data_IF_648810638115
#
_entry.id   IF_648810638115
#
_cell.length_a   1.000
_cell.length_b   1.000
_cell.length_c   1.000
_cell.angle_alpha   90.00
_cell.angle_beta   90.00
_cell.angle_gamma   90.00
#
_symmetry.space_group_name_H-M   'P 1'
#
loop_
_entity.id
_entity.type
_entity.pdbx_description
1 polymer ?
#
# COMPACT_ATOMS: atom_id res chain seq x y z
N UNK A 1 13.14 -11.45 -14.02
CA UNK A 1 13.14 -10.04 -13.22
C UNK A 1 12.34 -10.03 -11.45
N UNK A 2 11.49 -9.88 -11.89
CA UNK A 2 10.07 -10.46 -10.52
C UNK A 2 10.68 -10.95 -10.07
N UNK A 3 10.74 -12.66 -10.35
CA UNK A 3 11.33 -13.86 -9.55
C UNK A 3 12.41 -13.72 -8.33
N UNK A 4 13.26 -12.91 -9.33
CA UNK A 4 14.65 -12.74 -8.81
C UNK A 4 14.56 -11.88 -7.13
N UNK A 5 14.16 -10.90 -7.62
CA UNK A 5 13.76 -9.83 -6.54
C UNK A 5 12.49 -10.37 -5.66
N UNK A 6 11.86 -10.98 -5.79
CA UNK A 6 10.81 -11.76 -4.76
C UNK A 6 11.89 -12.40 -3.91
N UNK A 7 12.39 -13.59 -4.70
CA UNK A 7 14.16 -14.14 -3.67
C UNK A 7 14.77 -13.74 -2.93
N UNK A 8 15.07 -12.44 -3.61
CA UNK A 8 15.72 -11.13 -2.58
C UNK A 8 14.87 -11.05 -1.23
N UNK A 9 13.91 -10.34 -1.53
CA UNK A 9 12.64 -10.00 -0.57
C UNK A 9 12.48 -11.24 0.49
N UNK A 10 12.80 -12.47 0.53
CA UNK A 10 12.89 -13.66 0.81
C UNK A 10 13.82 -14.07 1.86
N UNK A 11 15.04 -13.38 1.58
CA UNK A 11 16.12 -13.63 2.25
C UNK A 11 16.62 -14.99 1.63
N UNK A 12 16.36 -15.72 0.39
CA UNK A 12 16.85 -16.25 -0.43
C UNK A 12 17.98 -15.87 -0.93
N UNK A 13 19.06 -16.02 -1.19
CA UNK A 13 20.17 -15.03 -1.68
C UNK A 13 20.57 -16.43 -2.31
N UNK A 14 21.54 -17.30 -2.29
CA UNK A 14 21.17 -18.22 -3.25
C UNK A 14 20.33 -18.64 -4.60
N UNK A 15 19.24 -18.86 -4.25
CA UNK A 15 18.26 -19.11 -5.21
C UNK A 15 18.29 -17.85 -6.11
N UNK A 16 18.32 -16.25 -5.59
CA UNK A 16 18.58 -15.61 -6.25
C UNK A 16 19.61 -15.22 -7.26
N UNK A 17 20.64 -15.33 -7.02
CA UNK A 17 21.91 -15.44 -7.42
C UNK A 17 22.05 -16.60 -8.64
N UNK A 18 21.37 -17.78 -8.20
CA UNK A 18 21.08 -18.87 -9.30
C UNK A 18 20.09 -18.69 -10.35
N UNK A 19 19.10 -18.63 -10.40
CA UNK A 19 18.20 -17.43 -11.17
C UNK A 19 19.04 -16.52 -12.10
N UNK A 20 19.51 -15.77 -11.48
CA UNK A 20 20.18 -14.51 -11.93
C UNK A 20 21.17 -14.73 -13.32
N UNK A 21 21.83 -15.96 -12.83
CA UNK A 21 22.87 -16.95 -13.65
C UNK A 21 22.33 -17.77 -14.79
N UNK A 22 20.72 -18.37 -14.06
CA UNK A 22 20.45 -19.01 -15.08
C UNK A 22 20.17 -18.37 -16.33
N UNK A 23 19.38 -16.97 -15.98
CA UNK A 23 18.93 -16.21 -16.75
C UNK A 23 20.08 -15.28 -17.85
N UNK A 24 20.96 -15.54 -16.98
CA UNK A 24 22.09 -14.45 -18.05
C UNK A 24 23.05 -15.70 -18.98
N UNK A 25 22.41 -17.08 -18.91
CA UNK A 25 22.74 -18.30 -19.76
C UNK A 25 21.82 -18.24 -21.07
N UNK A 26 20.40 -18.50 -20.58
CA UNK A 26 19.12 -18.28 -21.13
C UNK A 26 19.05 -16.81 -22.22
N UNK A 27 19.10 -15.90 -21.57
CA UNK A 27 19.33 -14.68 -22.54
C UNK A 27 20.36 -13.74 -22.48
N UNK A 28 21.48 -14.31 -23.22
CA UNK A 28 22.63 -13.87 -23.37
C UNK A 28 22.79 -12.36 -24.73
N UNK A 29 21.77 -12.04 -25.48
CA UNK A 29 22.29 -11.10 -26.49
C UNK A 29 21.50 -9.81 -25.92
N UNK A 30 20.84 -9.63 -24.79
CA UNK A 30 20.90 -8.17 -24.75
C UNK A 30 21.58 -7.38 -23.24
N UNK A 31 22.09 -8.61 -23.00
CA UNK A 31 23.40 -7.66 -21.94
C UNK A 31 22.78 -7.58 -20.69
N UNK A 32 20.99 -7.53 -20.08
CA UNK A 32 20.36 -7.17 -19.11
C UNK A 32 21.13 -7.85 -18.24
N UNK A 33 21.58 -9.06 -17.76
CA UNK A 33 21.65 -9.56 -16.61
C UNK A 33 23.46 -10.19 -16.56
N UNK A 34 24.47 -8.93 -17.91
CA UNK A 34 25.55 -9.06 -18.13
C UNK A 34 26.13 -10.04 -19.00
N UNK A 35 27.54 -10.56 -18.72
CA UNK A 35 28.14 -11.03 -19.85
C UNK A 35 28.77 -12.11 -18.58
N UNK A 36 29.11 -13.53 -19.54
CA UNK A 36 29.49 -14.44 -18.88
C UNK A 36 30.76 -13.73 -18.14
N UNK A 37 31.67 -14.39 -16.96
CA UNK A 37 32.48 -14.01 -16.05
C UNK A 37 33.03 -12.33 -15.72
N UNK A 38 31.53 -11.50 -15.72
CA UNK A 38 31.73 -10.03 -15.10
C UNK A 38 32.41 -10.19 -13.53
N UNK A 39 33.12 -9.69 -12.82
CA UNK A 39 33.19 -9.14 -11.91
C UNK A 39 32.30 -9.20 -10.89
N UNK A 40 32.62 -9.87 -9.47
CA UNK A 40 31.45 -10.14 -8.76
C UNK A 40 30.47 -9.21 -8.36
N UNK A 41 31.92 -7.76 -8.45
CA UNK A 41 31.54 -6.35 -7.84
C UNK A 41 30.16 -5.99 -8.74
N UNK A 42 30.17 -6.04 -9.58
CA UNK A 42 29.32 -5.80 -11.13
C UNK A 42 27.99 -6.74 -10.73
N UNK A 43 28.18 -7.72 -10.89
CA UNK A 43 27.04 -8.83 -10.44
C UNK A 43 26.27 -8.04 -9.49
N UNK A 44 26.75 -7.93 -7.83
CA UNK A 44 26.30 -6.98 -6.94
C UNK A 44 25.30 -5.91 -7.21
N UNK A 45 26.03 -5.03 -8.06
CA UNK A 45 25.74 -3.80 -8.83
C UNK A 45 24.30 -3.86 -9.37
N UNK A 46 24.41 -4.70 -10.05
CA UNK A 46 23.11 -5.49 -10.86
C UNK A 46 22.09 -5.73 -9.80
N UNK A 47 22.22 -6.67 -9.40
CA UNK A 47 21.32 -7.35 -8.20
C UNK A 47 20.44 -6.24 -7.42
N UNK A 48 21.72 -5.58 -6.87
CA UNK A 48 20.65 -4.08 -6.20
C UNK A 48 20.04 -3.45 -7.17
N UNK A 49 20.08 -3.27 -8.24
CA UNK A 49 19.22 -2.41 -9.17
C UNK A 49 18.18 -3.07 -9.35
N UNK A 50 18.12 -4.60 -9.80
CA UNK A 50 16.96 -5.19 -9.72
C UNK A 50 16.20 -5.36 -8.81
N UNK A 51 16.76 -5.21 -7.15
CA UNK A 51 16.31 -5.28 -6.22
C UNK A 51 15.69 -3.84 -5.80
N UNK A 52 16.49 -2.39 -6.36
CA UNK A 52 15.88 -1.29 -5.88
C UNK A 52 14.75 -0.67 -7.25
N UNK A 53 14.68 -1.42 -7.73
CA UNK A 53 13.71 -1.19 -9.57
C UNK A 53 12.25 -1.84 -8.72
N UNK A 54 11.19 -0.59 -9.11
CA UNK A 54 9.81 -0.93 -8.95
C UNK A 54 9.33 -1.52 -9.78
N UNK A 55 9.83 -3.32 -9.91
CA UNK A 55 8.98 -4.13 -10.89
C UNK A 55 7.50 -4.78 -10.16
N UNK A 56 6.74 -4.24 -9.45
CA UNK A 56 5.60 -4.44 -9.14
C UNK A 56 5.54 -5.53 -8.22
N UNK A 57 6.84 -6.10 -7.75
CA UNK A 57 5.98 -7.64 -6.64
C UNK A 57 5.83 -7.06 -5.61
N UNK A 58 4.87 -7.30 -5.28
CA UNK A 58 3.78 -7.51 -4.35
C UNK A 58 4.59 -7.93 -3.02
N UNK A 59 4.72 -7.22 -2.02
CA UNK A 59 5.75 -7.57 -0.74
C UNK A 59 4.54 -8.70 -0.32
N UNK A 60 5.02 -9.55 0.02
CA UNK A 60 3.99 -10.98 0.72
C UNK A 60 4.63 -10.28 2.30
N UNK A 61 3.85 -9.49 2.91
CA UNK A 61 4.01 -9.16 4.81
C UNK A 61 4.33 -10.51 5.17
N UNK A 62 5.14 -11.38 5.44
CA UNK A 62 5.61 -12.07 5.97
C UNK A 62 5.35 -12.29 7.84
N UNK A 63 3.78 -12.31 8.15
CA UNK A 63 3.37 -12.67 9.30
C UNK A 63 4.34 -13.78 9.72
N UNK A 64 5.19 -13.73 10.77
CA UNK A 64 5.69 -15.09 11.53
C UNK A 64 4.64 -15.75 12.74
N UNK A 65 4.69 -16.81 11.87
CA UNK A 65 4.33 -17.70 13.00
C UNK A 65 5.03 -19.25 12.31
N UNK A 66 5.67 -19.63 13.12
CA UNK A 66 6.76 -20.62 13.18
C UNK A 66 5.46 -22.05 13.15
N UNK A 67 5.39 -22.69 11.87
CA UNK A 67 4.56 -24.19 11.88
C UNK A 67 5.91 -24.86 10.85
N UNK A 68 6.26 -25.87 11.52
CA UNK A 68 7.30 -26.73 10.80
C UNK A 68 6.09 -27.47 10.24
N UNK A 69 5.84 -28.34 8.76
CA UNK A 69 6.09 -28.99 8.48
C UNK A 69 6.31 -28.95 7.02
N UNK A 70 7.35 -30.53 6.47
CA UNK A 70 7.62 -31.01 5.05
C UNK A 70 6.36 -30.98 4.00
N UNK A 71 7.36 -30.58 3.04
CA UNK A 71 6.27 -31.15 1.81
C UNK A 71 7.51 -30.78 0.54
N UNK A 72 8.65 -31.91 0.34
CA UNK A 72 9.29 -32.01 -1.07
C UNK A 72 8.12 -32.22 -1.80
N UNK A 73 7.89 -31.18 -2.90
CA UNK A 73 7.41 -31.72 -3.90
C UNK A 73 7.83 -31.17 -5.43
N UNK A 74 9.12 -31.83 -6.35
CA UNK A 74 9.19 -31.45 -7.30
C UNK A 74 8.26 -31.76 -8.43
N UNK A 75 7.69 -31.00 -9.22
CA UNK A 75 6.66 -30.63 -10.37
C UNK A 75 7.72 -29.31 -11.24
N UNK A 76 8.12 -30.19 -11.86
CA UNK A 76 8.66 -29.56 -13.11
C UNK A 76 7.34 -29.68 -13.97
N UNK A 77 6.50 -28.11 -13.93
CA UNK A 77 5.18 -28.15 -14.77
C UNK A 77 5.73 -27.22 -15.59
N UNK A 78 5.85 -27.57 -17.43
CA UNK A 78 5.26 -27.57 -18.39
C UNK A 78 5.16 -26.22 -19.06
N UNK A 79 5.61 -25.31 -19.67
CA UNK A 79 5.57 -23.91 -20.98
C UNK A 79 3.71 -24.05 -20.85
N UNK A 80 2.73 -23.18 -20.56
CA UNK A 80 1.82 -23.21 -21.03
C UNK A 80 1.60 -21.50 -21.27
N UNK A 81 1.49 -21.05 -22.38
CA UNK A 81 1.12 -19.75 -22.64
C UNK A 81 -0.06 -19.65 -22.97
N UNK A 82 -1.05 -19.35 -21.20
CA UNK A 82 -1.67 -18.80 -21.20
C UNK A 82 -1.71 -17.29 -20.83
N UNK A 83 -2.56 -16.63 -22.17
CA UNK A 83 -2.60 -15.08 -22.01
C UNK A 83 -3.23 -15.04 -20.68
N UNK A 84 -2.71 -14.03 -19.93
CA UNK A 84 -3.06 -13.48 -18.71
C UNK A 84 -4.69 -13.62 -18.68
N UNK A 85 -5.09 -13.92 -18.07
CA UNK A 85 -6.52 -13.95 -17.61
C UNK A 85 -6.30 -12.73 -16.36
N UNK A 86 -7.21 -11.84 -16.70
CA UNK A 86 -7.18 -10.82 -16.18
C UNK A 86 -7.90 -11.62 -14.89
N UNK A 87 -7.36 -12.21 -13.78
CA UNK A 87 -8.05 -12.56 -12.92
C UNK A 87 -8.84 -11.38 -11.31
N UNK A 88 -9.53 -10.93 -12.33
CA UNK A 88 -10.74 -10.53 -11.10
C UNK A 88 -10.74 -10.85 -9.72
N UNK A 89 -9.73 -10.58 -8.98
CA UNK A 89 -9.72 -10.84 -7.75
C UNK A 89 -10.61 -9.77 -7.11
N UNK A 90 -12.01 -10.59 -6.62
CA UNK A 90 -12.58 -9.55 -6.02
C UNK A 90 -11.98 -9.60 -4.43
N UNK A 91 -11.56 -8.18 -3.98
CA UNK A 91 -11.06 -8.30 -2.74
C UNK A 91 -12.37 -7.58 -1.90
N UNK A 92 -12.17 -8.13 -0.81
CA UNK A 92 -13.75 -7.50 0.09
C UNK A 92 -13.39 -6.36 0.35
N UNK A 93 -14.25 -5.29 0.28
CA UNK A 93 -14.65 -4.62 0.76
C UNK A 93 -14.49 -4.06 2.09
N UNK A 94 -13.39 -3.97 2.86
CA UNK A 94 -14.01 -3.38 4.01
C UNK A 94 -13.90 -1.54 4.61
N UNK A 95 -15.06 -1.38 4.69
CA UNK A 95 -15.78 0.25 4.42
C UNK A 95 -15.38 0.62 6.09
N UNK A 96 -14.71 -0.40 6.81
CA UNK A 96 -14.11 0.18 8.35
C UNK A 96 -12.93 0.88 7.96
N UNK A 97 -11.99 -0.01 7.48
CA UNK A 97 -10.83 0.00 6.61
C UNK A 97 -11.05 1.15 6.27
N UNK A 98 -11.97 1.71 5.45
CA UNK A 98 -11.48 2.74 4.58
C UNK A 98 -11.77 3.90 5.32
N UNK A 99 -12.60 3.84 6.02
CA UNK A 99 -13.08 5.35 6.79
C UNK A 99 -11.93 5.30 7.67
N UNK A 100 -11.21 4.68 8.19
CA UNK A 100 -9.85 4.56 9.26
C UNK A 100 -8.78 5.47 8.71
N UNK A 101 -8.45 5.68 7.09
CA UNK A 101 -7.86 6.35 6.56
C UNK A 101 -8.25 7.75 6.28
N UNK A 102 -9.54 8.15 6.91
CA UNK A 102 -9.64 9.52 6.71
C UNK A 102 -9.72 10.32 8.40
N UNK A 103 -9.24 9.06 9.39
CA UNK A 103 -9.36 9.62 10.88
C UNK A 103 -7.65 9.88 10.74
N UNK A 104 -7.53 11.15 10.83
CA UNK A 104 -5.99 11.85 10.02
C UNK A 104 -6.02 13.12 10.44
N UNK A 105 -5.58 13.77 11.71
CA UNK A 105 -5.01 15.14 11.95
C UNK A 105 -5.43 16.45 11.08
N UNK A 106 -4.86 16.31 9.64
CA UNK A 106 -4.90 17.51 8.43
C UNK A 106 -6.52 17.23 8.34
N UNK A 107 -7.22 15.97 8.31
CA UNK A 107 -8.58 15.94 7.85
C UNK A 107 -9.50 16.35 8.52
N UNK A 108 -9.30 16.55 9.77
CA UNK A 108 -10.10 17.02 10.98
C UNK A 108 -9.74 18.82 10.78
N UNK A 109 -8.69 18.92 11.10
CA UNK A 109 -8.27 20.08 10.80
C UNK A 109 -8.72 20.98 9.25
N UNK A 110 -9.04 20.54 8.11
CA UNK A 110 -9.53 21.11 6.79
C UNK A 110 -11.19 20.83 7.18
N UNK A 111 -11.63 20.39 7.62
CA UNK A 111 -13.00 20.15 8.23
C UNK A 111 -13.38 21.49 9.18
N UNK A 112 -12.24 21.25 10.32
CA UNK A 112 -12.73 22.75 10.94
C UNK A 112 -12.31 24.19 10.30
N UNK A 113 -11.67 24.26 9.20
CA UNK A 113 -11.35 25.22 8.93
C UNK A 113 -12.81 25.71 7.66
N UNK A 114 -13.53 24.86 6.78
CA UNK A 114 -14.35 24.80 6.18
C UNK A 114 -15.55 25.17 7.28
N UNK A 115 -15.73 24.59 8.29
CA UNK A 115 -16.49 24.78 9.23
C UNK A 115 -16.58 26.87 9.91
N UNK A 116 -15.42 26.78 9.68
CA UNK A 116 -15.19 28.62 9.95
C UNK A 116 -15.91 29.41 9.55
N UNK A 117 -16.19 29.22 8.21
CA UNK A 117 -16.90 30.06 7.28
C UNK A 117 -18.43 29.00 6.72
N UNK A 118 -18.78 28.76 7.77
CA UNK A 118 -20.34 27.96 7.70
C UNK A 118 -21.70 28.93 7.07
N UNK A 119 -21.58 29.93 7.44
CA UNK A 119 -22.32 31.05 7.14
C UNK A 119 -22.39 31.37 5.45
N UNK A 120 -21.19 31.15 4.89
CA UNK A 120 -21.08 30.93 3.33
C UNK A 120 -21.29 29.57 2.45
N UNK A 121 -21.72 28.93 3.28
CA UNK A 121 -21.32 27.29 2.65
C UNK A 121 -22.83 27.06 2.29
N UNK A 122 -23.02 26.30 1.67
CA UNK A 122 -24.46 25.68 1.05
C UNK A 122 -24.53 24.41 2.19
N UNK A 123 -26.26 24.55 2.50
CA UNK A 123 -26.46 23.73 3.72
C UNK A 123 -26.10 22.35 3.72
N UNK A 124 -25.93 21.38 2.11
CA UNK A 124 -25.21 20.27 2.13
C UNK A 124 -24.31 20.12 2.43
N UNK A 125 -23.31 21.68 2.08
CA UNK A 125 -21.64 21.02 1.93
C UNK A 125 -21.31 21.16 3.65
N UNK A 126 -22.64 22.03 4.65
CA UNK A 126 -21.99 21.63 6.35
C UNK A 126 -22.62 20.58 6.45
N UNK A 127 -23.70 20.10 5.96
CA UNK A 127 -24.08 18.70 6.63
C UNK A 127 -23.16 17.38 6.33
N UNK A 128 -22.51 17.82 5.20
CA UNK A 128 -21.13 16.88 4.68
C UNK A 128 -20.09 16.66 5.89
N UNK A 129 -19.38 18.26 5.69
CA UNK A 129 -18.59 18.61 6.79
C UNK A 129 -18.83 17.58 8.29
N UNK A 130 -20.25 18.40 8.95
CA UNK A 130 -20.34 17.55 10.04
C UNK A 130 -20.45 16.12 9.92
N UNK A 131 -20.87 15.50 9.00
CA UNK A 131 -21.25 14.14 8.87
C UNK A 131 -19.88 13.52 8.70
N UNK A 132 -18.96 14.02 8.37
CA UNK A 132 -17.43 13.48 7.86
C UNK A 132 -17.00 13.64 9.64
N UNK A 133 -16.96 14.68 10.42
CA UNK A 133 -16.68 14.37 11.95
C UNK A 133 -17.42 13.66 12.59
N UNK A 134 -18.61 13.47 12.46
CA UNK A 134 -19.29 12.42 13.22
C UNK A 134 -18.88 11.37 12.81
N UNK A 135 -18.31 10.90 11.52
CA UNK A 135 -17.66 9.24 11.40
C UNK A 135 -16.50 9.09 12.22
N UNK A 136 -15.56 10.49 12.04
CA UNK A 136 -14.55 10.06 12.85
C UNK A 136 -15.01 10.16 13.91
N UNK A 137 -15.87 10.48 15.23
CA UNK A 137 -16.18 10.72 16.41
C UNK A 137 -16.38 9.56 16.43
N UNK A 138 -17.56 9.13 15.80
CA UNK A 138 -18.77 7.40 16.29
C UNK A 138 -17.59 6.18 15.61
N UNK A 139 -17.59 6.48 14.27
CA UNK A 139 -17.75 5.31 13.64
C UNK A 139 -16.64 4.77 13.77
N UNK A 140 -15.21 5.41 13.52
CA UNK A 140 -13.95 5.37 13.98
C UNK A 140 -13.67 5.04 15.84
N UNK A 141 -14.39 5.51 16.20
CA UNK A 141 -14.19 5.56 17.32
C UNK A 141 -12.79 6.58 18.27
N UNK A 142 -12.82 7.39 17.58
CA UNK A 142 -11.89 8.76 17.97
C UNK A 142 -12.52 10.01 18.48
N UNK A 143 -13.24 10.26 18.75
CA UNK A 143 -13.52 11.28 19.71
C UNK A 143 -12.81 12.35 20.05
N UNK A 144 -11.98 11.70 20.47
CA UNK A 144 -10.70 12.62 21.00
C UNK A 144 -9.82 13.61 20.48
N UNK A 145 -9.81 13.50 18.68
CA UNK A 145 -10.03 14.43 17.43
C UNK A 145 -10.79 15.94 17.30
N UNK A 146 -11.71 15.67 17.89
CA UNK A 146 -12.89 17.07 18.02
C UNK A 146 -12.45 17.81 18.97
N UNK A 147 -11.21 17.37 20.23
CA UNK A 147 -11.34 18.24 21.29
C UNK A 147 -10.31 19.12 20.56
N UNK A 148 -10.18 20.09 20.02
CA UNK A 148 -9.66 21.75 19.33
C UNK A 148 -10.60 22.63 19.94
N UNK A 149 -9.99 23.56 20.56
CA UNK A 149 -10.72 24.95 21.17
C UNK A 149 -11.70 25.55 19.81
N UNK A 150 -10.75 25.71 18.89
CA UNK A 150 -11.79 26.13 17.44
C UNK A 150 -12.76 25.85 17.72
N UNK A 151 -12.96 24.30 17.27
CA UNK A 151 -14.49 23.72 16.98
C UNK A 151 -15.21 23.78 17.92
N UNK A 152 -14.90 23.79 19.48
CA UNK A 152 -15.63 24.45 20.14
C UNK A 152 -16.70 25.75 20.00
N UNK A 153 -15.78 26.69 19.79
CA UNK A 153 -16.19 27.80 19.17
C UNK A 153 -17.27 28.26 18.21
N UNK A 154 -16.87 27.44 17.42
CA UNK A 154 -17.59 27.22 15.81
C UNK A 154 -18.65 26.52 15.96
N UNK A 155 -18.69 25.51 17.10
CA UNK A 155 -20.45 25.05 17.10
C UNK A 155 -20.69 26.16 18.55
N UNK A 156 -20.50 26.44 19.47
CA UNK A 156 -21.02 27.59 20.37
C UNK A 156 -21.19 28.34 19.47
N UNK A 157 -21.02 29.27 18.15
CA UNK A 157 -21.18 30.24 17.21
C UNK A 157 -22.50 29.62 16.21
N UNK A 158 -22.49 28.53 15.92
CA UNK A 158 -23.52 27.91 15.11
C UNK A 158 -24.79 27.61 15.98
N UNK A 159 -24.29 27.46 16.93
CA UNK A 159 -25.78 27.32 18.08
C UNK A 159 -26.51 28.83 18.60
N UNK A 160 -25.69 29.51 18.84
CA UNK A 160 -25.93 31.27 18.89
C UNK A 160 -26.55 32.29 17.36
N UNK A 161 -26.22 31.28 16.24
CA UNK A 161 -26.75 32.04 15.12
C UNK A 161 -26.93 30.37 14.26
N UNK A 162 -28.10 30.26 14.09
CA UNK A 162 -28.32 28.97 13.20
C UNK A 162 -28.51 29.69 12.15
N UNK A 163 -27.75 29.18 10.74
CA UNK A 163 -28.41 29.42 9.20
C UNK A 163 -29.23 28.94 9.26
N UNK A 164 -30.28 29.70 8.62
CA UNK A 164 -31.57 29.13 8.17
C UNK A 164 -30.85 28.09 7.09
#
# INVERSE_FOLDING_TARGET
MKKIQQRMRDHKYEDAVGTFRAAREVWPEEGIFGVDGIPEDEELDMLGTIYNTDLGVEVSEMNQDESQDNSENDDEDEEDDEEPSTAVVETDFDFKDFVLRFCHARVVSACVYLLERYDKNLPHTNHCIVKMLHRIAWDCNRPVMMFQATLFLIFQRVLHNPVP
#
